data_IF_906899894329
#
_entry.id   IF_906899894329
#
_cell.length_a   1.000
_cell.length_b   1.000
_cell.length_c   1.000
_cell.angle_alpha   90.00
_cell.angle_beta   90.00
_cell.angle_gamma   90.00
#
_symmetry.space_group_name_H-M   'P 1'
#
loop_
_entity.id
_entity.type
_entity.pdbx_description
1 polymer ?
#
# COMPACT_ATOMS: atom_id res chain seq x y z
N UNK A 1 62.89 0.05 -15.10
CA UNK A 1 62.15 0.31 -15.01
C UNK A 1 60.99 -0.70 -15.59
N UNK A 2 61.64 -1.85 -15.19
CA UNK A 2 60.90 -3.38 -15.85
C UNK A 2 60.45 -4.29 -14.30
N UNK A 3 60.83 -3.92 -13.56
CA UNK A 3 60.75 -4.75 -12.21
C UNK A 3 59.43 -4.45 -11.67
N UNK A 4 59.03 -2.92 -11.72
CA UNK A 4 57.99 -2.82 -10.78
C UNK A 4 56.56 -3.02 -11.43
N UNK A 5 57.05 -2.79 -13.21
CA UNK A 5 55.81 -3.31 -13.91
C UNK A 5 55.24 -4.77 -13.99
N UNK A 6 56.69 -5.71 -13.88
CA UNK A 6 56.35 -7.10 -13.38
C UNK A 6 55.39 -7.48 -12.35
N UNK A 7 56.29 -7.05 -11.56
CA UNK A 7 55.67 -7.35 -10.17
C UNK A 7 53.58 -6.80 -9.77
N UNK A 8 54.00 -5.30 -10.48
CA UNK A 8 52.74 -5.02 -10.26
C UNK A 8 51.58 -6.37 -11.68
N UNK A 9 51.89 -6.63 -12.82
CA UNK A 9 51.45 -7.50 -13.39
C UNK A 9 51.18 -9.25 -12.88
N UNK A 10 52.42 -9.56 -12.02
CA UNK A 10 52.31 -10.97 -11.50
C UNK A 10 51.36 -10.88 -10.05
N UNK A 11 51.19 -9.56 -9.04
CA UNK A 11 50.47 -9.45 -8.22
C UNK A 11 49.06 -9.45 -8.77
N UNK A 12 48.47 -8.49 -9.85
CA UNK A 12 47.44 -8.70 -10.29
C UNK A 12 46.94 -10.40 -11.15
N UNK A 13 48.14 -10.99 -11.64
CA UNK A 13 47.53 -12.31 -12.21
C UNK A 13 47.12 -13.44 -10.42
N UNK A 14 47.62 -12.69 -9.83
CA UNK A 14 47.06 -13.44 -8.62
C UNK A 14 46.09 -13.23 -7.36
N UNK A 15 45.35 -11.68 -8.64
CA UNK A 15 43.89 -11.60 -8.22
C UNK A 15 43.15 -11.57 -9.58
N UNK A 16 42.42 -12.87 -9.85
CA UNK A 16 42.17 -12.76 -11.30
C UNK A 16 40.70 -11.57 -11.19
N UNK A 17 40.49 -11.34 -11.75
CA UNK A 17 39.33 -9.93 -12.09
C UNK A 17 38.58 -10.51 -12.39
N UNK A 18 37.96 -10.90 -11.38
CA UNK A 18 36.22 -11.74 -11.24
C UNK A 18 35.42 -10.45 -11.65
N UNK A 19 34.88 -10.86 -12.80
CA UNK A 19 33.81 -9.98 -13.47
C UNK A 19 32.54 -10.07 -12.54
N UNK A 20 32.40 -9.53 -12.02
CA UNK A 20 30.71 -9.30 -11.12
C UNK A 20 29.74 -9.06 -11.82
N UNK A 21 28.73 -10.14 -12.04
CA UNK A 21 27.80 -9.68 -12.97
C UNK A 21 26.51 -8.74 -11.86
N UNK A 22 26.34 -7.89 -12.31
CA UNK A 22 25.19 -6.92 -11.65
C UNK A 22 23.99 -7.44 -12.37
N UNK A 23 22.82 -7.63 -11.60
CA UNK A 23 21.53 -7.80 -11.72
C UNK A 23 20.84 -6.67 -13.12
N UNK A 24 20.60 -6.83 -14.03
CA UNK A 24 19.75 -6.02 -15.14
C UNK A 24 19.26 -5.03 -14.62
N UNK A 25 18.19 -5.56 -13.70
CA UNK A 25 17.21 -4.94 -13.25
C UNK A 25 17.29 -5.20 -11.55
N UNK A 26 17.25 -4.24 -10.36
CA UNK A 26 16.85 -4.64 -8.96
C UNK A 26 15.53 -4.21 -8.80
N UNK A 27 15.19 -5.17 -7.43
CA UNK A 27 13.73 -4.54 -7.38
C UNK A 27 13.42 -4.93 -5.81
N UNK A 28 12.42 -3.95 -5.83
CA UNK A 28 11.63 -3.71 -4.37
C UNK A 28 10.17 -3.86 -3.69
N UNK A 29 9.59 -4.44 -3.09
CA UNK A 29 8.33 -4.62 -2.72
C UNK A 29 8.10 -2.84 -2.21
N UNK A 30 7.19 -1.91 -2.64
CA UNK A 30 6.96 -0.89 -2.41
C UNK A 30 6.17 -1.27 -0.73
N UNK A 31 6.12 -0.34 -0.05
CA UNK A 31 5.39 -0.14 1.28
C UNK A 31 4.22 1.02 1.49
N UNK A 32 3.33 0.54 1.52
CA UNK A 32 2.07 1.48 1.70
C UNK A 32 1.51 2.06 2.66
N UNK A 33 1.84 1.64 3.81
CA UNK A 33 0.99 1.46 5.00
C UNK A 33 0.97 3.03 5.81
N UNK A 34 2.35 3.78 5.35
CA UNK A 34 2.15 5.17 5.60
C UNK A 34 0.93 6.23 4.90
N UNK A 35 0.99 6.06 3.68
CA UNK A 35 -0.17 6.36 2.63
C UNK A 35 -1.13 6.34 3.17
N UNK A 36 -1.75 5.08 3.73
CA UNK A 36 -3.07 5.02 4.43
C UNK A 36 -3.20 5.44 5.61
N UNK A 37 -2.38 5.58 6.34
CA UNK A 37 -2.53 6.03 7.56
C UNK A 37 -3.00 7.60 7.23
N UNK A 38 -1.81 8.34 6.24
CA UNK A 38 -1.90 9.60 6.07
C UNK A 38 -3.21 10.04 5.46
N UNK A 39 -4.05 9.13 4.77
CA UNK A 39 -5.50 9.22 4.20
C UNK A 39 -5.96 9.06 5.16
N UNK A 40 -6.14 8.05 5.83
CA UNK A 40 -7.18 7.95 6.95
C UNK A 40 -7.37 9.32 7.48
N UNK A 41 -5.91 10.09 8.33
CA UNK A 41 -6.01 11.57 8.61
C UNK A 41 -7.06 12.41 7.83
N UNK A 42 -6.52 12.57 6.40
CA UNK A 42 -7.52 13.23 5.47
C UNK A 42 -8.68 12.74 5.61
N UNK A 43 -9.18 12.01 5.21
CA UNK A 43 -10.57 11.52 5.49
C UNK A 43 -11.31 11.76 6.79
N UNK A 44 -10.88 11.69 8.00
CA UNK A 44 -11.38 12.74 9.19
C UNK A 44 -11.39 13.62 9.05
N UNK A 45 -10.47 14.81 8.83
CA UNK A 45 -10.66 15.98 8.22
C UNK A 45 -11.78 16.44 7.10
N UNK A 46 -11.93 15.64 5.98
CA UNK A 46 -12.91 15.40 4.50
C UNK A 46 -14.35 15.24 5.63
N UNK A 47 -14.44 14.30 6.36
CA UNK A 47 -15.81 13.81 7.50
C UNK A 47 -15.97 15.18 8.25
N UNK A 48 -15.22 16.06 8.42
CA UNK A 48 -15.30 17.25 9.66
C UNK A 48 -15.92 18.39 8.51
N UNK A 49 -15.95 18.71 7.32
CA UNK A 49 -15.89 19.26 6.26
C UNK A 49 -17.14 19.99 5.52
N UNK A 50 -18.23 20.28 5.86
CA UNK A 50 -19.59 20.36 5.88
C UNK A 50 -19.71 20.80 4.43
N UNK A 51 -19.22 21.45 4.11
CA UNK A 51 -19.05 21.63 2.22
C UNK A 51 -18.82 20.59 1.81
N UNK A 52 -17.74 19.64 2.18
CA UNK A 52 -17.66 18.43 1.39
C UNK A 52 -18.57 17.29 1.63
N UNK A 53 -19.10 17.27 2.71
CA UNK A 53 -20.47 16.25 3.39
C UNK A 53 -21.44 16.87 2.70
N UNK A 54 -21.88 17.81 2.56
CA UNK A 54 -23.46 18.41 1.93
C UNK A 54 -23.12 18.01 0.07
N UNK A 55 -22.21 18.27 0.02
CA UNK A 55 -21.76 18.39 -1.90
C UNK A 55 -21.67 17.18 -2.67
N UNK A 56 -20.93 16.02 -1.55
CA UNK A 56 -20.26 15.01 -2.06
C UNK A 56 -21.07 13.68 -1.90
N UNK A 57 -22.35 13.29 -2.24
CA UNK A 57 -23.25 12.70 -1.50
C UNK A 57 -22.74 11.29 -2.13
N UNK A 58 -22.48 10.58 -1.51
CA UNK A 58 -22.36 8.73 -2.03
C UNK A 58 -20.59 9.01 -1.41
N UNK A 59 -20.00 9.67 -1.04
CA UNK A 59 -18.26 9.30 -0.62
C UNK A 59 -18.21 9.00 0.89
N UNK A 60 -18.08 8.42 1.18
CA UNK A 60 -17.01 7.84 2.52
C UNK A 60 -15.82 7.00 2.37
N UNK A 61 -15.09 6.88 3.79
CA UNK A 61 -13.54 6.99 3.16
C UNK A 61 -13.05 5.68 2.75
N UNK A 62 -13.85 4.56 2.79
CA UNK A 62 -13.33 3.54 1.46
C UNK A 62 -13.28 3.90 0.06
N UNK A 63 -14.33 4.85 -0.31
CA UNK A 63 -13.97 5.29 -1.72
C UNK A 63 -12.88 5.73 -2.13
N UNK A 64 -12.45 6.64 -1.07
CA UNK A 64 -10.72 7.05 -1.44
C UNK A 64 -9.26 5.99 -0.62
N UNK A 65 -10.17 5.11 0.03
CA UNK A 65 -9.24 4.11 0.09
C UNK A 65 -9.01 3.27 -1.17
N UNK A 66 -9.89 2.57 -1.87
CA UNK A 66 -10.01 1.92 -2.98
C UNK A 66 -9.35 3.03 -4.25
N UNK A 67 -9.85 4.17 -3.78
CA UNK A 67 -9.26 5.38 -5.23
C UNK A 67 -7.84 5.50 -5.15
N UNK A 68 -7.36 5.83 -4.19
CA UNK A 68 -5.69 5.77 -3.74
C UNK A 68 -4.78 4.11 -4.32
N UNK A 69 -5.68 2.72 -3.38
CA UNK A 69 -5.33 1.87 -3.66
C UNK A 69 -5.08 1.52 -4.90
N UNK A 70 -5.56 1.77 -6.20
CA UNK A 70 -5.71 1.99 -7.13
C UNK A 70 -4.51 2.55 -7.81
N UNK A 71 -4.32 3.77 -7.62
CA UNK A 71 -3.58 4.86 -7.98
C UNK A 71 -2.08 4.28 -7.72
N UNK A 72 -1.92 3.32 -6.86
CA UNK A 72 -0.22 3.54 -6.38
C UNK A 72 -0.14 1.53 -6.96
N UNK A 73 -1.25 0.97 -7.27
CA UNK A 73 -0.91 -0.15 -8.33
C UNK A 73 -0.37 0.22 -9.64
N UNK A 74 -1.24 1.38 -10.08
CA UNK A 74 -0.67 1.74 -11.63
C UNK A 74 0.42 2.52 -11.61
N UNK A 75 0.94 3.34 -10.46
CA UNK A 75 2.01 4.04 -10.34
C UNK A 75 3.16 3.10 -10.79
N UNK A 76 3.06 1.84 -9.41
CA UNK A 76 3.98 0.98 -9.48
C UNK A 76 4.13 0.11 -10.83
N UNK A 77 3.33 -0.30 -11.60
CA UNK A 77 3.09 -0.71 -12.92
C UNK A 77 4.19 0.36 -13.93
N UNK A 78 3.76 1.69 -13.60
CA UNK A 78 4.67 2.76 -14.30
C UNK A 78 6.01 2.68 -14.07
N UNK A 79 6.07 2.19 -13.49
CA UNK A 79 7.58 2.32 -13.08
C UNK A 79 8.28 1.39 -13.47
N UNK A 80 7.76 0.21 -12.81
CA UNK A 80 8.25 -1.42 -13.59
C UNK A 80 8.23 -1.36 -15.51
N UNK A 81 7.32 -0.42 -15.80
CA UNK A 81 7.41 -0.36 -17.70
C UNK A 81 8.73 0.64 -17.55
N UNK A 82 8.61 1.49 -16.88
CA UNK A 82 9.91 2.42 -17.73
C UNK A 82 11.38 2.25 -17.10
N UNK A 83 11.15 1.26 -16.13
CA UNK A 83 12.58 0.24 -16.07
C UNK A 83 13.01 -0.33 -16.47
N UNK A 84 12.40 -0.96 -17.67
CA UNK A 84 11.86 -2.40 -18.71
C UNK A 84 11.86 -3.46 -17.66
N UNK A 85 11.47 -3.58 -16.93
CA UNK A 85 11.05 -4.86 -15.98
C UNK A 85 9.91 -5.63 -16.17
N UNK A 86 9.40 -5.10 -16.98
CA UNK A 86 7.99 -5.23 -17.92
C UNK A 86 8.21 -6.47 -18.99
N UNK A 87 8.16 -7.73 -19.12
CA UNK A 87 8.26 -8.35 -20.36
C UNK A 87 6.88 -7.42 -21.33
N UNK A 88 7.21 -7.63 -22.92
CA UNK A 88 6.06 -7.13 -23.33
C UNK A 88 5.21 -8.45 -23.47
N UNK A 89 3.70 -8.14 -23.34
CA UNK A 89 2.35 -8.81 -23.74
C UNK A 89 2.59 -9.74 -22.10
N UNK A 90 2.99 -9.26 -20.95
CA UNK A 90 2.68 -9.66 -19.42
C UNK A 90 1.68 -9.27 -19.21
N UNK A 91 0.45 -10.12 -18.36
CA UNK A 91 -0.65 -9.40 -17.68
C UNK A 91 -0.62 -8.07 -17.07
N UNK A 92 0.32 -7.37 -16.49
CA UNK A 92 0.43 -6.52 -15.75
C UNK A 92 0.66 -5.44 -16.93
N UNK A 93 1.67 -5.52 -17.90
CA UNK A 93 1.99 -4.88 -19.30
C UNK A 93 0.18 -4.31 -19.87
N UNK A 94 -0.60 -5.32 -20.20
CA UNK A 94 -1.59 -5.41 -20.40
C UNK A 94 -2.81 -4.35 -19.98
N UNK A 95 -2.79 -5.00 -18.60
CA UNK A 95 -3.95 -3.89 -17.86
C UNK A 95 -3.38 -2.91 -17.88
N UNK A 96 -1.85 -2.39 -17.32
CA UNK A 96 -1.60 -1.22 -17.78
C UNK A 96 -2.24 -0.12 -18.53
N UNK A 97 -1.83 -0.90 -19.94
CA UNK A 97 -2.24 -0.42 -21.16
C UNK A 97 -3.59 0.19 -21.22
N UNK A 98 -4.41 -1.13 -20.77
CA UNK A 98 -5.98 -1.29 -20.99
C UNK A 98 -6.21 0.14 -19.70
N UNK A 99 -5.97 -0.03 -18.82
CA UNK A 99 -5.75 1.34 -17.69
C UNK A 99 -5.91 2.31 -18.09
N UNK A 100 -4.75 2.77 -18.68
CA UNK A 100 -4.68 4.33 -19.02
C UNK A 100 -5.14 4.57 -20.59
N UNK A 101 -5.75 3.11 -21.57
CA UNK A 101 -6.60 3.59 -22.27
C UNK A 101 -8.14 4.42 -22.02
N UNK A 102 -8.45 3.11 -20.66
CA UNK A 102 -9.84 3.87 -20.35
C UNK A 102 -9.85 5.21 -19.54
N UNK A 103 -8.72 5.28 -18.47
CA UNK A 103 -8.54 5.81 -17.52
C UNK A 103 -7.60 6.92 -17.60
N UNK A 104 -7.46 8.22 -18.60
CA UNK A 104 -6.40 8.84 -18.89
C UNK A 104 -5.51 9.47 -17.02
N UNK A 105 -4.78 9.07 -17.24
CA UNK A 105 -3.50 9.64 -15.84
C UNK A 105 -3.68 11.18 -15.73
N UNK A 106 -4.02 11.98 -16.94
CA UNK A 106 -4.26 13.61 -16.31
C UNK A 106 -5.57 13.73 -16.16
N UNK A 107 -6.56 12.61 -15.69
CA UNK A 107 -7.52 12.90 -15.07
C UNK A 107 -8.02 12.04 -13.84
N UNK A 108 -6.76 11.91 -13.40
CA UNK A 108 -6.56 10.82 -12.16
C UNK A 108 -5.72 11.68 -11.18
N UNK A 109 -6.31 12.64 -10.61
CA UNK A 109 -6.14 13.59 -9.28
C UNK A 109 -5.27 12.84 -7.78
N UNK A 110 -4.27 13.20 -7.62
CA UNK A 110 -4.16 12.72 -6.32
C UNK A 110 -3.99 14.19 -5.23
N UNK A 111 -4.08 13.58 -3.77
CA UNK A 111 -4.35 15.33 -2.71
C UNK A 111 -2.94 15.13 -2.57
N UNK A 112 -2.73 16.71 -2.73
CA UNK A 112 -1.65 17.61 -2.30
C UNK A 112 -0.90 17.06 -1.38
N UNK A 113 -1.07 16.50 0.01
CA UNK A 113 -0.82 15.83 0.88
C UNK A 113 0.26 14.16 0.61
N UNK A 114 -0.44 13.77 -0.69
CA UNK A 114 0.36 12.13 -0.80
C UNK A 114 1.31 12.59 -2.33
N UNK A 115 1.34 13.42 -3.13
CA UNK A 115 1.86 13.94 -4.23
C UNK A 115 2.91 13.14 -4.11
N UNK A 116 3.91 13.50 -2.80
CA UNK A 116 5.25 13.35 -2.68
C UNK A 116 6.02 11.66 -2.87
N UNK A 117 4.81 10.97 -1.92
CA UNK A 117 4.78 9.43 -2.09
C UNK A 117 4.45 9.29 -3.19
N UNK A 118 3.27 9.45 -3.81
CA UNK A 118 3.01 8.85 -5.47
C UNK A 118 4.82 9.38 -6.12
N UNK A 119 5.46 10.47 -6.02
CA UNK A 119 6.82 10.98 -6.86
C UNK A 119 7.79 9.51 -6.38
N UNK A 120 7.83 9.10 -5.00
CA UNK A 120 8.90 8.17 -4.31
C UNK A 120 9.12 6.77 -4.98
N UNK A 121 7.21 6.40 -5.24
CA UNK A 121 6.83 5.10 -6.16
C UNK A 121 7.39 5.42 -8.03
N UNK A 122 9.25 5.44 -8.00
CA UNK A 122 9.64 5.34 -9.25
C UNK A 122 10.73 4.99 -9.09
N UNK A 123 10.85 4.32 -10.62
CA UNK A 123 12.39 4.03 -10.60
C UNK A 123 13.47 4.86 -10.95
N UNK A 124 14.86 4.24 -10.79
CA UNK A 124 16.12 5.32 -10.72
C UNK A 124 16.80 4.48 -11.65
N UNK A 125 18.10 5.24 -11.73
CA UNK A 125 19.58 4.43 -12.49
C UNK A 125 20.41 5.13 -11.26
N UNK A 126 21.28 3.86 -10.68
CA UNK A 126 22.14 4.40 -9.18
C UNK A 126 23.58 4.52 -9.74
N UNK A 127 23.78 4.29 -11.51
CA UNK A 127 25.11 4.88 -11.98
C UNK A 127 24.78 5.41 -13.32
N UNK A 128 25.88 6.32 -13.50
CA UNK A 128 26.01 7.15 -14.84
C UNK A 128 26.95 6.33 -15.69
N UNK A 129 27.38 5.19 -15.19
CA UNK A 129 28.53 4.47 -15.54
C UNK A 129 27.70 3.12 -16.73
N UNK A 130 26.41 2.99 -16.64
CA UNK A 130 25.33 1.93 -16.63
C UNK A 130 25.77 0.56 -16.61
N UNK A 131 26.90 0.28 -15.54
CA UNK A 131 27.42 -0.62 -14.78
C UNK A 131 26.71 -1.59 -13.98
N UNK A 132 25.61 -0.60 -13.57
CA UNK A 132 24.19 -0.87 -12.81
C UNK A 132 23.32 -0.82 -13.00
N UNK A 133 21.98 -2.11 -13.19
CA UNK A 133 20.40 -2.08 -13.95
C UNK A 133 20.11 -1.21 -12.59
N UNK A 134 18.65 -0.45 -13.26
CA UNK A 134 17.48 0.49 -12.99
C UNK A 134 17.01 -0.39 -11.43
N UNK A 135 16.78 0.02 -10.65
CA UNK A 135 16.07 -0.35 -9.73
C UNK A 135 14.86 0.28 -9.50
N UNK A 136 13.90 -0.41 -9.43
CA UNK A 136 12.61 -0.14 -9.36
C UNK A 136 11.62 -0.51 -8.40
N UNK A 137 10.26 0.11 -7.69
CA UNK A 137 9.46 -0.97 -7.58
C UNK A 137 9.04 -2.23 -8.03
N UNK A 138 8.35 -3.36 -7.86
CA UNK A 138 7.29 -3.93 -8.18
C UNK A 138 6.87 -4.74 -7.42
N UNK A 139 5.36 -5.22 -8.72
CA UNK A 139 4.76 -5.99 -7.65
C UNK A 139 5.12 -8.00 -8.32
N UNK A 140 4.67 -8.96 -7.55
CA UNK A 140 4.56 -9.98 -8.06
C UNK A 140 3.89 -10.32 -9.06
N UNK A 141 4.25 -11.55 -10.02
CA UNK A 141 3.47 -11.78 -10.84
C UNK A 141 2.27 -11.84 -11.04
N UNK A 142 1.73 -12.26 -10.09
CA UNK A 142 0.14 -12.37 -9.63
C UNK A 142 0.13 -11.97 -8.39
N UNK A 143 -1.07 -11.49 -8.03
CA UNK A 143 -1.42 -11.67 -6.51
C UNK A 143 -0.98 -12.58 -5.98
N UNK A 144 -1.19 -13.62 -6.32
CA UNK A 144 -1.07 -14.99 -5.05
C UNK A 144 -2.51 -15.10 -4.45
N UNK A 145 -3.82 -14.49 -4.67
CA UNK A 145 -4.50 -14.44 -4.22
C UNK A 145 -5.81 -15.70 -4.30
N UNK A 146 -6.83 -16.20 -3.41
CA UNK A 146 -7.54 -16.81 -3.96
C UNK A 146 -8.39 -17.37 -3.13
N UNK A 147 -9.62 -17.87 -3.02
CA UNK A 147 -10.77 -18.40 -2.01
C UNK A 147 -10.06 -18.98 -0.50
N UNK A 148 -9.29 -19.85 -1.20
CA UNK A 148 -8.51 -20.75 -0.16
C UNK A 148 -7.72 -19.87 0.56
N UNK A 149 -7.17 -18.89 0.42
CA UNK A 149 -6.59 -18.01 0.85
C UNK A 149 -6.85 -17.02 1.43
N UNK A 150 -8.55 -17.02 1.69
CA UNK A 150 -9.36 -15.87 2.21
C UNK A 150 -8.85 -14.44 1.41
N UNK A 151 -8.84 -14.55 -0.07
CA UNK A 151 -8.46 -13.35 -0.77
C UNK A 151 -7.38 -12.80 -0.65
N UNK A 152 -6.22 -13.58 0.49
CA UNK A 152 -5.22 -12.56 1.24
C UNK A 152 -4.35 -12.56 -0.39
N UNK A 153 -3.38 -11.35 -0.57
CA UNK A 153 -2.21 -11.42 -1.15
C UNK A 153 -1.05 -12.17 -0.88
N UNK A 154 -0.30 -12.55 -1.72
CA UNK A 154 0.96 -13.35 -1.26
C UNK A 154 1.76 -12.73 -0.36
N UNK A 155 2.12 -13.48 0.43
CA UNK A 155 2.36 -13.73 2.05
C UNK A 155 3.80 -12.49 2.24
N UNK A 156 4.66 -12.02 0.78
CA UNK A 156 6.12 -11.40 1.24
C UNK A 156 5.03 -10.02 0.75
N UNK A 157 3.73 -9.57 0.12
CA UNK A 157 3.45 -8.27 -0.41
C UNK A 157 2.08 -8.07 0.66
N UNK A 158 1.40 -9.17 1.70
CA UNK A 158 0.74 -8.86 2.44
C UNK A 158 0.60 -7.30 3.47
N UNK A 159 1.27 -6.91 3.93
CA UNK A 159 1.70 -6.26 5.06
C UNK A 159 2.59 -5.08 4.26
N UNK A 160 2.24 -4.73 2.77
CA UNK A 160 2.90 -3.94 2.11
C UNK A 160 2.04 -2.97 0.97
N UNK A 161 1.29 -4.06 0.35
CA UNK A 161 -0.11 -3.97 -0.55
C UNK A 161 -1.09 -3.49 0.28
N UNK A 162 -1.84 -2.67 -0.89
CA UNK A 162 -3.44 -2.42 -0.06
C UNK A 162 -4.15 -3.56 -0.14
N UNK A 163 -5.26 -4.25 0.57
CA UNK A 163 -6.11 -5.13 -0.40
C UNK A 163 -7.73 -4.84 -0.49
N UNK A 164 -7.65 -3.99 -1.88
CA UNK A 164 -8.62 -3.40 -2.13
C UNK A 164 -10.06 -4.02 -1.94
N UNK A 165 -10.04 -5.35 -2.26
CA UNK A 165 -11.39 -6.08 -1.63
C UNK A 165 -11.63 -6.01 -0.01
N UNK A 166 -10.48 -5.40 0.46
CA UNK A 166 -11.12 -5.62 2.08
C UNK A 166 -11.90 -4.27 2.18
N UNK A 167 -11.96 -2.98 1.31
CA UNK A 167 -12.38 -1.61 1.31
C UNK A 167 -13.49 -1.88 0.93
N UNK A 168 -13.82 -2.86 -0.34
CA UNK A 168 -14.72 -3.05 -1.10
C UNK A 168 -16.10 -4.00 -0.02
N UNK A 169 -15.23 -5.14 0.55
CA UNK A 169 -16.35 -5.45 1.94
C UNK A 169 -16.77 -4.75 3.31
N UNK A 170 -16.08 -4.04 3.63
CA UNK A 170 -16.03 -2.92 4.58
C UNK A 170 -17.12 -1.57 4.15
N UNK A 171 -17.13 -1.44 3.23
CA UNK A 171 -17.93 -0.18 2.39
C UNK A 171 -19.55 -1.36 2.35
N UNK A 172 -19.43 -2.03 1.89
CA UNK A 172 -20.82 -2.57 1.81
C UNK A 172 -21.11 -3.28 3.33
N UNK A 173 -20.62 -3.76 4.26
CA UNK A 173 -20.97 -4.27 6.02
C UNK A 173 -21.26 -2.85 6.67
N UNK A 174 -20.54 -1.81 6.03
CA UNK A 174 -20.95 -0.60 7.25
C UNK A 174 -21.97 0.20 6.36
N UNK A 175 -22.25 0.21 5.28
CA UNK A 175 -23.45 0.64 4.79
C UNK A 175 -24.44 -0.48 4.84
N UNK A 176 -24.80 -1.55 4.85
CA UNK A 176 -25.84 -2.63 5.68
C UNK A 176 -25.88 -2.30 6.93
N UNK A 177 -24.73 -1.92 8.34
CA UNK A 177 -24.95 -1.52 9.46
C UNK A 177 -25.77 -0.46 9.85
N UNK A 178 -25.42 0.74 8.82
CA UNK A 178 -25.70 1.92 8.93
C UNK A 178 -27.66 2.24 8.11
N UNK A 179 -28.11 1.01 7.45
CA UNK A 179 -29.56 0.63 7.00
C UNK A 179 -30.22 0.01 8.12
N UNK A 180 -29.44 -0.68 8.91
CA UNK A 180 -30.42 -1.31 10.21
C UNK A 180 -32.05 -0.92 11.05
N UNK A 181 -32.91 -1.77 10.55
CA UNK A 181 -33.99 -0.85 11.23
C UNK A 181 -33.46 0.02 12.93
N UNK A 182 -34.60 0.72 12.76
CA UNK A 182 -34.10 1.79 14.43
C UNK A 182 -32.60 1.80 14.34
N UNK A 183 -31.17 2.05 13.84
CA UNK A 183 -30.41 2.89 14.22
C UNK A 183 -30.38 3.58 13.97
N UNK A 184 -29.85 4.42 15.17
CA UNK A 184 -29.78 5.65 15.87
C UNK A 184 -27.99 6.11 15.54
N UNK A 185 -27.37 7.01 15.76
CA UNK A 185 -26.12 7.48 15.74
C UNK A 185 -25.50 6.45 16.45
N UNK A 186 -25.80 6.59 18.00
CA UNK A 186 -25.11 5.68 19.22
C UNK A 186 -25.38 4.07 18.82
N UNK A 187 -26.07 3.35 18.46
CA UNK A 187 -26.74 2.60 18.13
C UNK A 187 -25.17 2.11 16.81
N UNK A 188 -25.20 2.71 15.61
CA UNK A 188 -24.58 2.51 14.39
C UNK A 188 -22.94 2.64 15.15
N UNK A 189 -22.50 3.28 15.67
CA UNK A 189 -20.99 3.47 16.33
C UNK A 189 -20.66 2.41 17.12
N UNK A 190 -21.63 1.36 17.78
CA UNK A 190 -21.63 0.75 18.76
C UNK A 190 -21.85 -0.69 17.88
N UNK A 191 -22.52 -0.60 16.22
CA UNK A 191 -22.53 -1.37 15.89
C UNK A 191 -21.13 -2.63 15.40
N UNK A 192 -21.47 -3.65 15.56
CA UNK A 192 -20.17 -4.73 15.15
C UNK A 192 -19.55 -4.45 13.77
N UNK A 193 -20.62 -4.34 13.06
CA UNK A 193 -20.31 -3.77 11.67
C UNK A 193 -19.93 -2.69 11.04
N UNK A 194 -20.21 -1.93 12.19
CA UNK A 194 -19.85 -0.22 11.83
C UNK A 194 -18.13 0.32 11.86
N UNK A 195 -18.32 1.63 11.82
CA UNK A 195 -16.81 2.16 11.30
C UNK A 195 -16.21 1.70 12.53
N UNK A 196 -16.17 0.95 13.43
CA UNK A 196 -15.22 1.25 14.61
C UNK A 196 -14.57 -0.53 14.61
N UNK A 197 -15.78 -1.36 14.34
CA UNK A 197 -15.66 -2.91 14.63
C UNK A 197 -15.82 -3.53 13.12
N UNK A 198 -15.71 -5.21 13.24
CA UNK A 198 -15.75 -5.75 12.29
C UNK A 198 -15.83 -6.78 12.53
N UNK A 199 -17.17 -7.54 11.82
CA UNK A 199 -17.63 -8.83 12.46
C UNK A 199 -17.98 -9.78 10.98
N UNK A 200 -17.57 -9.07 10.17
CA UNK A 200 -17.81 -9.73 8.84
C UNK A 200 -16.93 -9.27 7.54
N UNK A 201 -16.29 -10.43 7.20
CA UNK A 201 -15.70 -9.58 5.98
C UNK A 201 -15.79 -10.77 5.43
N UNK A 202 -15.45 -10.32 3.77
CA UNK A 202 -16.12 -10.65 2.36
C UNK A 202 -16.95 -11.64 2.90
N UNK A 203 -18.29 -11.37 3.29
CA UNK A 203 -19.88 -12.06 3.58
C UNK A 203 -19.29 -12.54 4.68
N UNK A 204 -18.54 -13.42 5.07
CA UNK A 204 -18.59 -14.33 6.02
C UNK A 204 -18.17 -13.34 7.55
N UNK A 205 -18.37 -14.20 9.28
CA UNK A 205 -18.48 -14.05 9.69
C UNK A 205 -16.88 -13.86 10.00
N UNK A 206 -16.21 -12.70 11.13
CA UNK A 206 -14.91 -13.46 11.40
C UNK A 206 -14.32 -14.38 12.02
N UNK A 207 -13.28 -15.17 12.34
CA UNK A 207 -13.02 -16.47 12.39
C UNK A 207 -11.46 -16.16 13.58
N UNK A 208 -10.89 -14.78 13.03
CA UNK A 208 -9.27 -15.14 13.40
C UNK A 208 -8.71 -15.89 13.02
N UNK A 209 -8.84 -16.61 11.68
CA UNK A 209 -7.81 -17.76 10.64
C UNK A 209 -6.72 -16.45 10.52
N UNK A 210 -5.24 -17.58 10.23
CA UNK A 210 -4.21 -16.65 9.95
C UNK A 210 -4.30 -15.71 8.95
N UNK A 211 -5.12 -16.38 7.36
CA UNK A 211 -5.49 -15.91 6.61
C UNK A 211 -6.47 -14.29 6.77
N UNK A 212 -6.75 -14.20 7.97
CA UNK A 212 -7.34 -12.93 8.09
C UNK A 212 -7.06 -11.97 8.90
N UNK A 213 -6.16 -12.59 9.93
CA UNK A 213 -5.45 -11.71 10.62
C UNK A 213 -4.70 -11.46 10.15
N UNK A 214 -3.62 -11.98 8.70
CA UNK A 214 -2.57 -11.55 7.81
C UNK A 214 -3.39 -9.85 7.07
N UNK A 215 -4.73 -10.81 6.67
CA UNK A 215 -5.27 -9.25 5.64
C UNK A 215 -5.46 -8.04 5.94
N UNK A 216 -5.66 -8.51 7.54
CA UNK A 216 -5.97 -7.45 8.44
C UNK A 216 -4.35 -6.19 8.99
N UNK A 217 -3.14 -6.56 8.35
CA UNK A 217 -1.64 -6.35 8.30
C UNK A 217 -2.01 -5.43 7.02
N UNK A 218 -2.97 -5.61 6.02
CA UNK A 218 -2.70 -4.68 5.25
C UNK A 218 -3.05 -3.02 5.43
N UNK A 219 -2.11 -2.25 4.41
CA UNK A 219 -2.34 -0.81 4.13
C UNK A 219 -3.67 -0.90 4.08
N UNK A 220 -4.19 0.05 5.28
CA UNK A 220 -5.53 0.41 5.52
C UNK A 220 -6.66 -0.41 6.22
N UNK A 221 -5.99 -1.63 6.37
CA UNK A 221 -7.46 -2.41 6.35
C UNK A 221 -7.91 -2.49 7.87
N UNK A 222 -6.86 -2.34 9.07
CA UNK A 222 -7.15 -2.09 10.59
C UNK A 222 -7.33 -1.09 10.84
N UNK A 223 -7.91 0.29 10.37
CA UNK A 223 -8.24 1.54 10.21
C UNK A 223 -9.92 1.80 11.07
N UNK A 224 -9.83 2.57 11.98
CA UNK A 224 -11.34 2.99 12.06
C UNK A 224 -11.82 3.88 10.67
N UNK A 225 -12.62 3.94 10.36
CA UNK A 225 -13.15 5.05 9.82
C UNK A 225 -14.40 5.80 10.29
N UNK A 226 -14.07 7.23 9.63
CA UNK A 226 -14.98 8.73 10.13
C UNK A 226 -16.15 8.42 9.16
N UNK A 227 -17.01 9.16 9.50
CA UNK A 227 -17.96 9.34 9.17
C UNK A 227 -19.67 9.37 10.27
N UNK A 228 -20.27 9.90 10.23
CA UNK A 228 -21.65 10.57 10.68
C UNK A 228 -22.46 9.41 9.91
N UNK A 229 -23.55 8.91 10.81
CA UNK A 229 -24.78 8.05 10.20
C UNK A 229 -25.17 8.46 8.86
N UNK A 230 -25.61 9.70 8.81
CA UNK A 230 -26.07 10.39 7.53
C UNK A 230 -25.52 9.86 6.60
N UNK A 231 -24.39 9.94 6.56
CA UNK A 231 -23.40 10.19 5.61
C UNK A 231 -23.20 8.74 5.04
N UNK A 232 -23.29 7.63 6.23
CA UNK A 232 -23.15 6.33 5.55
C UNK A 232 -24.33 5.93 4.65
N UNK A 233 -25.62 6.71 5.82
CA UNK A 233 -27.23 5.98 4.79
C UNK A 233 -27.06 6.48 3.29
N UNK A 234 -26.28 7.83 3.12
CA UNK A 234 -26.21 8.53 1.56
C UNK A 234 -25.34 7.79 1.19
N UNK A 235 -24.15 7.39 1.78
CA UNK A 235 -23.19 5.76 0.77
C UNK A 235 -23.94 4.71 0.04
N UNK A 236 -24.80 4.29 1.00
CA UNK A 236 -25.79 3.27 1.14
C UNK A 236 -26.87 3.49 -0.24
N UNK A 237 -27.45 4.60 0.01
CA UNK A 237 -28.11 5.07 -0.97
C UNK A 237 -27.71 5.24 -2.76
N UNK A 238 -26.16 5.22 -2.58
CA UNK A 238 -25.34 5.59 -3.82
C UNK A 238 -24.81 4.29 -4.00
N UNK A 239 -24.71 3.30 -3.96
CA UNK A 239 -23.52 2.34 -3.74
C UNK A 239 -24.18 1.81 -5.29
N UNK A 240 -25.51 1.33 -5.46
CA UNK A 240 -26.19 1.19 -6.57
C UNK A 240 -25.76 1.68 -7.84
N UNK A 241 -25.73 3.12 -7.54
CA UNK A 241 -25.37 4.29 -8.94
C UNK A 241 -24.01 4.07 -8.77
N UNK A 242 -22.94 4.18 -7.86
CA UNK A 242 -21.43 3.87 -8.15
C UNK A 242 -21.57 2.35 -9.05
N UNK A 243 -22.08 1.50 -8.72
CA UNK A 243 -21.77 0.33 -9.63
C UNK A 243 -20.59 -0.47 -9.03
N UNK A 244 -20.32 -0.32 -7.73
CA UNK A 244 -19.33 -1.07 -6.67
C UNK A 244 -19.79 -2.45 -6.71
N UNK A 245 -17.86 -3.10 -6.86
CA UNK A 245 -18.17 -4.37 -7.34
C UNK A 245 -18.47 -4.98 -5.83
N UNK A 246 -19.63 -6.12 -6.42
CA UNK A 246 -20.00 -7.25 -4.84
C UNK A 246 -18.90 -7.33 -4.08
N UNK A 247 -18.97 -7.45 -2.84
CA UNK A 247 -18.26 -8.22 -2.07
C UNK A 247 -17.95 -9.80 -2.55
N UNK A 248 -16.97 -10.39 -2.06
CA UNK A 248 -16.57 -11.73 -2.15
C UNK A 248 -17.06 -12.52 -1.30
N UNK A 249 -17.69 -13.60 -1.41
CA UNK A 249 -17.98 -14.66 -0.58
C UNK A 249 -16.90 -15.81 -0.53
N UNK A 250 -16.22 -15.72 0.68
CA UNK A 250 -15.05 -17.09 1.12
C UNK A 250 -15.96 -18.33 0.42
N UNK A 251 -17.32 -18.55 0.86
CA UNK A 251 -17.73 -19.52 0.71
C UNK A 251 -18.32 -19.97 -1.05
N UNK A 252 -18.48 -19.13 -1.89
CA UNK A 252 -19.48 -19.12 -2.71
C UNK A 252 -18.52 -18.20 -4.42
N UNK A 253 -17.52 -17.51 -3.80
CA UNK A 253 -16.78 -16.69 -4.75
C UNK A 253 -15.02 -17.31 -4.98
N UNK A 254 -15.34 -17.99 -6.47
CA UNK A 254 -13.63 -18.50 -7.04
C UNK A 254 -13.55 -17.39 -7.92
N UNK A 255 -12.35 -16.83 -8.00
CA UNK A 255 -11.15 -16.10 -8.42
C UNK A 255 -9.96 -16.20 -9.52
N UNK A 256 -10.07 -15.48 -10.58
CA UNK A 256 -8.67 -16.16 -11.23
C UNK A 256 -7.57 -15.40 -10.46
N UNK A 257 -6.31 -15.67 -10.50
CA UNK A 257 -5.21 -15.38 -9.49
C UNK A 257 -4.35 -13.81 -10.82
N UNK A 258 -4.92 -13.13 -10.87
CA UNK A 258 -4.30 -11.98 -11.77
C UNK A 258 -4.73 -10.45 -11.28
N UNK A 259 -4.17 -9.55 -11.56
CA UNK A 259 -4.11 -8.30 -11.12
C UNK A 259 -5.82 -8.14 -11.53
N UNK A 260 -5.75 -7.70 -13.15
CA UNK A 260 -7.45 -7.21 -13.24
C UNK A 260 -8.11 -7.79 -12.36
N UNK A 261 -8.62 -9.33 -12.62
CA UNK A 261 -9.26 -9.46 -11.41
C UNK A 261 -9.22 -9.00 -9.84
N UNK A 262 -8.23 -9.17 -9.35
CA UNK A 262 -7.97 -8.61 -8.04
C UNK A 262 -8.32 -7.21 -7.85
N UNK A 263 -7.94 -5.78 -8.94
CA UNK A 263 -8.57 -4.50 -9.24
C UNK A 263 -9.60 -4.49 -9.22
N UNK A 264 -10.74 -5.55 -9.62
CA UNK A 264 -12.12 -5.57 -9.95
C UNK A 264 -12.33 -4.62 -10.96
N UNK A 265 -11.10 -4.84 -12.18
CA UNK A 265 -11.43 -4.29 -13.12
C UNK A 265 -12.07 -5.08 -14.82
N UNK A 266 -12.12 -6.19 -14.42
CA UNK A 266 -12.70 -7.47 -14.96
C UNK A 266 -13.96 -7.21 -15.26
N UNK A 267 -14.43 -7.31 -16.59
CA UNK A 267 -16.22 -7.38 -16.30
C UNK A 267 -16.40 -5.73 -16.59
N UNK A 268 -16.18 -5.39 -15.55
CA UNK A 268 -17.18 -3.88 -15.26
C UNK A 268 -16.24 -2.76 -14.98
N UNK A 269 -15.34 -2.02 -15.36
CA UNK A 269 -13.97 -1.25 -15.16
C UNK A 269 -15.30 0.41 -15.19
N UNK A 270 -16.32 0.27 -14.83
CA UNK A 270 -17.23 1.47 -14.80
C UNK A 270 -17.14 2.16 -13.44
N UNK A 271 -17.40 1.59 -12.79
CA UNK A 271 -17.54 1.85 -11.43
C UNK A 271 -16.08 2.89 -10.63
N UNK A 272 -14.66 2.54 -11.12
CA UNK A 272 -13.99 3.27 -10.93
C UNK A 272 -13.87 4.58 -11.80
N UNK A 273 -14.51 4.97 -12.63
CA UNK A 273 -14.51 6.15 -13.17
C UNK A 273 -15.77 7.25 -12.33
N UNK A 274 -16.33 6.47 -11.37
CA UNK A 274 -17.11 6.54 -11.07
C UNK A 274 -16.39 7.54 -9.74
N UNK A 275 -15.62 6.77 -8.89
CA UNK A 275 -14.76 6.61 -7.79
C UNK A 275 -13.84 7.94 -8.03
N UNK A 276 -13.16 7.68 -9.35
CA UNK A 276 -12.31 8.78 -10.06
C UNK A 276 -13.12 9.77 -9.88
N UNK A 277 -14.09 10.28 -10.64
CA UNK A 277 -14.30 11.50 -10.69
C UNK A 277 -15.17 12.32 -9.36
N UNK A 278 -15.71 11.31 -8.69
CA UNK A 278 -15.46 11.35 -7.06
C UNK A 278 -14.51 12.16 -6.42
N UNK A 279 -13.31 11.39 -6.66
CA UNK A 279 -11.80 11.62 -5.85
C UNK A 279 -11.39 13.10 -6.26
N UNK A 280 -11.42 13.45 -7.89
CA UNK A 280 -11.39 14.66 -8.64
C UNK A 280 -11.98 15.95 -7.42
N UNK A 281 -13.21 16.16 -6.73
CA UNK A 281 -13.72 16.72 -6.46
C UNK A 281 -12.93 16.93 -4.76
N UNK A 282 -12.82 15.76 -4.09
CA UNK A 282 -11.96 15.88 -2.88
C UNK A 282 -10.48 16.59 -3.15
N UNK A 283 -9.74 16.39 -4.23
CA UNK A 283 -8.41 16.61 -4.25
C UNK A 283 -8.37 18.10 -4.56
N UNK A 284 -9.71 18.89 -4.71
CA UNK A 284 -10.26 20.25 -4.83
C UNK A 284 -9.65 21.02 -3.41
N UNK A 285 -9.90 20.03 -2.13
CA UNK A 285 -9.94 20.63 -0.77
C UNK A 285 -8.23 20.74 -0.35
N UNK A 286 -7.36 19.92 -1.59
CA UNK A 286 -6.13 19.73 -0.69
C UNK A 286 -5.02 20.86 -1.61
N UNK A 287 -4.40 21.49 -1.19
CA UNK A 287 -3.83 22.51 -1.99
C UNK A 287 -2.27 21.52 -2.06
N UNK A 288 -2.09 22.03 -3.44
CA UNK A 288 -0.63 21.01 -4.21
C UNK A 288 -1.11 19.69 -4.80
N UNK A 289 -2.54 19.45 -5.14
CA UNK A 289 -3.14 18.24 -5.75
C UNK A 289 -2.65 18.30 -6.86
N UNK A 290 -1.85 17.05 -7.73
CA UNK A 290 -1.70 17.18 -9.14
C UNK A 290 -2.06 16.03 -9.95
N UNK A 291 -2.17 15.88 -11.02
CA UNK A 291 -2.75 14.59 -11.72
C UNK A 291 -1.49 13.69 -11.60
N UNK A 292 -1.75 12.54 -11.83
CA UNK A 292 -1.12 11.19 -11.86
C UNK A 292 -0.26 11.22 -12.66
N UNK A 293 -0.46 11.74 -14.09
CA UNK A 293 0.40 12.06 -14.93
C UNK A 293 1.75 13.20 -14.72
N UNK A 294 2.00 14.35 -13.27
CA UNK A 294 2.36 15.00 -12.71
C UNK A 294 3.52 14.12 -11.60
N UNK A 295 2.95 13.05 -11.72
CA UNK A 295 3.93 11.90 -10.60
C UNK A 295 4.98 11.59 -11.91
N UNK A 296 6.67 11.47 -12.36
CA UNK A 296 7.51 10.77 -12.82
C UNK A 296 7.30 8.96 -12.15
N UNK A 297 7.32 8.42 -13.58
CA UNK A 297 7.30 7.06 -12.96
C UNK A 297 9.04 6.68 -13.11
N UNK A 298 10.35 7.46 -13.35
CA UNK A 298 11.54 7.66 -13.71
C UNK A 298 11.89 8.94 -13.09
N UNK A 299 12.53 9.01 -11.91
CA UNK A 299 13.50 10.18 -11.46
C UNK A 299 13.64 9.92 -9.90
N UNK A 300 12.90 9.46 -9.09
CA UNK A 300 12.99 9.22 -7.54
C UNK A 300 14.15 7.92 -7.35
N UNK A 301 15.51 8.46 -6.35
CA UNK A 301 16.04 7.66 -5.38
C UNK A 301 15.24 7.17 -4.22
N UNK A 302 14.41 7.18 -3.95
CA UNK A 302 13.71 7.05 -2.61
C UNK A 302 13.72 5.72 -2.26
N UNK A 303 13.45 4.82 -3.21
CA UNK A 303 13.68 3.35 -3.40
C UNK A 303 15.27 2.86 -3.06
N UNK A 304 15.94 3.61 -2.76
CA UNK A 304 17.31 3.28 -2.16
C UNK A 304 17.65 3.46 -0.58
N UNK A 305 16.52 4.19 0.23
CA UNK A 305 16.54 4.15 1.51
C UNK A 305 15.35 2.90 1.92
N UNK A 306 16.44 2.65 3.13
CA UNK A 306 15.54 1.52 3.86
C UNK A 306 15.24 2.39 5.08
N UNK A 307 13.75 2.10 5.21
CA UNK A 307 13.32 2.48 6.86
C UNK A 307 12.80 1.88 7.80
N UNK A 308 13.55 1.08 8.60
CA UNK A 308 13.03 0.02 9.51
C UNK A 308 12.11 1.42 10.96
N UNK A 309 10.80 -0.13 10.55
CA UNK A 309 9.90 0.37 11.74
C UNK A 309 10.33 -0.09 13.15
N UNK A 310 10.39 1.74 13.71
CA UNK A 310 10.69 1.03 15.06
C UNK A 310 10.08 1.31 16.28
N UNK A 311 9.38 0.53 17.30
CA UNK A 311 8.14 1.41 18.12
C UNK A 311 6.94 1.79 17.56
N UNK A 312 6.17 0.94 16.54
CA UNK A 312 5.35 1.34 15.65
C UNK A 312 4.43 -0.26 15.32
N UNK A 313 2.89 0.37 15.43
CA UNK A 313 2.09 -0.33 15.85
C UNK A 313 0.90 -0.43 14.40
N UNK A 314 1.39 -0.08 13.79
CA UNK A 314 0.98 0.00 12.62
C UNK A 314 0.91 -0.97 11.35
N UNK A 315 1.55 -2.01 11.65
CA UNK A 315 1.34 -3.77 11.36
C UNK A 315 1.05 -4.34 11.86
N UNK A 316 0.69 -3.92 13.33
CA UNK A 316 -0.18 -5.19 13.95
C UNK A 316 -1.44 -5.27 13.51
N UNK A 317 -2.18 -6.41 13.58
CA UNK A 317 -3.90 -7.28 13.32
C UNK A 317 -4.46 -5.98 13.96
N UNK A 318 -5.89 -5.94 14.44
CA UNK A 318 -6.88 -5.23 15.13
C UNK A 318 -7.01 -5.91 16.28
N UNK A 319 -7.58 -5.62 17.60
CA UNK A 319 -8.16 -6.37 18.07
C UNK A 319 -8.99 -7.23 18.35
N UNK A 320 -8.82 -8.66 18.67
CA UNK A 320 -10.26 -9.44 18.80
C UNK A 320 -11.07 -9.33 19.81
N UNK A 321 -12.40 -9.31 19.83
CA UNK A 321 -13.19 -9.27 20.87
C UNK A 321 -14.00 -10.22 20.81
N UNK A 322 -13.94 -11.18 21.99
CA UNK A 322 -14.59 -12.48 21.63
C UNK A 322 -16.13 -12.14 22.02
N UNK A 323 -16.66 -13.08 21.40
CA UNK A 323 -18.28 -13.79 21.12
C UNK A 323 -18.84 -13.94 22.63
N UNK A 324 -19.96 -13.53 23.13
CA UNK A 324 -20.56 -13.26 24.81
C UNK A 324 -21.89 -14.12 24.24
N UNK A 325 -22.14 -15.05 25.22
CA UNK A 325 -23.98 -15.19 25.00
C UNK A 325 -24.38 -16.17 24.36
N UNK A 326 -25.15 -15.75 23.89
CA UNK A 326 -26.43 -16.67 22.72
C UNK A 326 -25.58 -16.34 21.11
N UNK A 327 -24.76 -14.96 21.29
CA UNK A 327 -23.85 -14.87 19.69
C UNK A 327 -25.16 -14.02 18.36
N UNK A 328 -25.95 -13.29 19.19
CA UNK A 328 -27.17 -12.87 18.34
C UNK A 328 -27.52 -11.18 18.46
N UNK A 329 -26.35 -10.61 19.35
CA UNK A 329 -26.62 -9.32 18.78
C UNK A 329 -25.31 -8.47 18.15
N UNK A 330 -25.76 -7.67 17.19
CA UNK A 330 -24.80 -6.34 16.83
C UNK A 330 -24.14 -5.77 17.29
N UNK A 331 -24.44 -5.36 18.37
CA UNK A 331 -23.71 -4.32 19.20
C UNK A 331 -22.62 -4.93 20.41
N UNK A 332 -21.62 -4.03 20.03
CA UNK A 332 -20.41 -4.26 20.90
C UNK A 332 -21.07 -3.72 22.28
N UNK A 333 -19.55 -4.80 23.04
CA UNK A 333 -20.26 -4.92 24.72
C UNK A 333 -22.11 -5.21 24.87
N UNK A 334 -22.51 -5.60 24.26
CA UNK A 334 -23.52 -6.47 24.51
C UNK A 334 -23.32 -8.16 25.22
N UNK A 335 -24.19 -8.39 25.99
CA UNK A 335 -24.16 -9.76 26.82
C UNK A 335 -24.08 -11.06 25.92
N UNK A 336 -24.59 -10.68 24.80
CA UNK A 336 -25.01 -11.52 23.98
C UNK A 336 -24.27 -10.55 22.12
N UNK A 337 -23.53 -10.64 22.26
CA UNK A 337 -22.37 -9.84 20.84
C UNK A 337 -21.89 -10.96 20.39
N UNK A 338 -21.91 -11.06 18.94
CA UNK A 338 -21.13 -12.26 18.20
C UNK A 338 -19.29 -11.55 18.53
N UNK A 339 -18.33 -12.22 17.54
CA UNK A 339 -17.05 -12.08 17.83
C UNK A 339 -16.76 -11.00 16.57
N UNK A 340 -16.12 -10.18 17.07
CA UNK A 340 -15.69 -9.09 16.01
C UNK A 340 -14.27 -8.15 16.55
N UNK A 341 -13.56 -7.65 15.34
CA UNK A 341 -12.77 -7.03 16.11
C UNK A 341 -12.81 -5.38 16.03
N UNK A 342 -11.92 -4.89 16.92
CA UNK A 342 -12.09 -3.90 17.40
C UNK A 342 -10.72 -3.19 16.25
N UNK A 343 -11.36 -2.05 15.96
CA UNK A 343 -10.31 -1.30 14.73
C UNK A 343 -9.54 -0.07 15.59
N UNK A 344 -8.44 0.46 14.61
CA UNK A 344 -7.40 0.60 15.38
C UNK A 344 -7.71 2.42 15.07
N UNK A 345 -8.19 3.62 15.44
CA UNK A 345 -8.02 4.75 15.90
C UNK A 345 -6.68 5.87 15.90
N UNK A 346 -6.05 5.15 16.95
CA UNK A 346 -5.00 5.51 16.95
C UNK A 346 -3.49 4.88 17.01
N UNK A 347 -2.94 4.95 15.77
CA UNK A 347 -1.32 4.06 15.64
C UNK A 347 -0.42 4.86 16.01
N UNK A 348 0.49 4.50 16.40
CA UNK A 348 1.98 5.20 16.21
C UNK A 348 2.78 4.58 14.90
N UNK A 349 3.05 5.77 14.21
CA UNK A 349 4.16 5.39 13.11
C UNK A 349 5.86 5.89 12.83
N UNK A 350 6.56 5.35 13.59
CA UNK A 350 7.96 5.56 13.70
C UNK A 350 8.38 4.60 12.80
N UNK A 351 9.71 5.61 12.38
CA UNK A 351 10.34 4.91 11.22
C UNK A 351 12.25 5.40 11.48
N UNK A 352 13.10 4.51 11.55
CA UNK A 352 14.94 4.50 11.49
C UNK A 352 14.70 4.83 9.77
N UNK A 353 14.98 5.42 9.54
CA UNK A 353 15.58 5.76 8.35
C UNK A 353 16.88 5.54 7.94
N UNK A 354 17.46 4.32 7.48
CA UNK A 354 19.14 4.34 7.11
C UNK A 354 19.26 4.32 5.84
N UNK A 355 20.52 4.64 5.00
CA UNK A 355 20.47 4.14 3.93
C UNK A 355 21.09 2.54 3.89
N UNK A 356 20.73 2.01 3.02
CA UNK A 356 20.77 0.61 2.87
C UNK A 356 22.18 -0.32 2.13
N UNK A 357 23.19 0.73 3.05
CA UNK A 357 24.63 -0.04 3.05
C UNK A 357 25.17 -0.99 3.88
N UNK A 358 24.52 -1.84 4.88
CA UNK A 358 24.55 -2.53 5.67
C UNK A 358 25.07 -4.07 4.50
N UNK A 359 24.33 -4.42 3.62
CA UNK A 359 24.75 -5.21 2.88
C UNK A 359 26.05 -5.36 2.08
N UNK A 360 27.16 -4.23 1.59
CA UNK A 360 28.17 -4.40 1.03
C UNK A 360 29.27 -5.16 1.74
N UNK A 361 29.71 -6.26 0.96
CA UNK A 361 30.23 -7.48 1.37
C UNK A 361 31.66 -6.46 1.68
N UNK A 362 33.00 -6.77 2.75
CA UNK A 362 33.73 -6.09 3.46
C UNK A 362 34.85 -5.68 2.07
N UNK A 363 34.74 -6.91 1.43
CA UNK A 363 36.05 -6.58 0.32
C UNK A 363 34.93 -5.81 -0.85
N UNK A 364 34.02 -5.31 -0.90
CA UNK A 364 33.05 -3.72 -1.55
C UNK A 364 33.12 -2.22 -0.94
N UNK A 365 33.25 -2.84 1.04
CA UNK A 365 33.12 -1.14 1.55
C UNK A 365 34.81 -0.37 1.21
N UNK A 366 35.84 -1.05 0.66
CA UNK A 366 36.91 -0.08 -0.03
C UNK A 366 36.52 0.57 -1.17
N UNK A 367 35.22 -0.15 -2.34
CA UNK A 367 35.10 0.60 -3.43
C UNK A 367 34.10 1.89 -3.22
N UNK A 368 33.39 1.56 -2.14
CA UNK A 368 32.52 2.52 -1.55
C UNK A 368 33.07 3.40 -1.24
N UNK A 369 33.75 3.20 -0.59
CA UNK A 369 34.83 4.46 -0.07
C UNK A 369 35.53 5.37 -0.88
N UNK A 370 35.76 4.96 -2.34
CA UNK A 370 36.27 5.24 -3.29
C UNK A 370 35.31 6.71 -3.86
N UNK A 371 34.09 6.20 -3.75
CA UNK A 371 32.80 7.55 -4.05
C UNK A 371 32.01 7.78 -3.38
N UNK A 372 32.12 7.60 -2.43
CA UNK A 372 31.46 8.32 -1.20
C UNK A 372 31.99 8.30 -0.25
N UNK A 373 32.51 9.68 0.06
CA UNK A 373 33.41 10.16 2.00
C UNK A 373 32.72 9.87 3.43
N UNK A 374 31.33 9.64 2.63
CA UNK A 374 30.56 10.01 4.28
C UNK A 374 30.36 8.41 4.33
N UNK A 375 30.64 7.24 3.82
CA UNK A 375 30.69 5.92 4.19
C UNK A 375 31.34 5.19 5.55
N UNK A 376 32.43 5.76 5.93
CA UNK A 376 32.94 5.50 7.02
C UNK A 376 32.27 5.70 8.14
N UNK A 377 31.51 4.91 8.61
CA UNK A 377 31.42 4.52 10.46
C UNK A 377 32.44 5.40 11.20
N UNK A 378 32.05 6.92 11.38
CA UNK A 378 32.82 7.33 12.50
C UNK A 378 32.09 7.56 13.39
N UNK A 379 31.58 6.05 14.53
CA UNK A 379 32.51 6.16 15.84
C UNK A 379 31.99 7.18 16.78
N UNK A 380 30.60 6.99 17.73
CA UNK A 380 30.46 7.24 18.88
C UNK A 380 31.49 6.93 19.88
N UNK A 381 32.62 7.65 19.87
CA UNK A 381 33.11 7.95 21.51
C UNK A 381 33.91 6.95 21.74
N UNK A 382 35.23 6.09 21.58
CA UNK A 382 36.06 5.83 22.50
C UNK A 382 37.59 6.59 22.21
N UNK A 383 37.88 7.17 23.30
CA UNK A 383 39.35 7.46 23.07
C UNK A 383 39.75 6.45 23.55
N UNK A 384 41.52 6.00 22.10
CA UNK A 384 42.18 5.04 22.18
C UNK A 384 42.97 5.59 21.07
N UNK A 385 44.49 5.72 21.65
CA UNK A 385 45.67 6.37 21.02
C UNK A 385 45.72 5.91 19.47
N UNK A 386 46.68 6.40 19.14
CA UNK A 386 47.80 5.83 17.28
C UNK A 386 48.38 5.03 17.53
N UNK A 387 48.44 3.94 16.50
CA UNK A 387 49.57 4.01 16.18
C UNK A 387 49.58 3.12 14.48
N UNK A 388 50.23 3.86 13.68
CA UNK A 388 50.74 3.39 12.40
C UNK A 388 51.25 1.33 12.28
N UNK A 389 50.50 0.91 11.35
CA UNK A 389 51.76 -0.19 10.92
C UNK A 389 50.82 -0.17 9.02
#
# INVERSE_FOLDING_TARGET
MDNIHNAMCATAANFPLTKVTYPAISTFTPCFISIFYYLNSMDHLMTSTERWTNNCMGWVPPCSQLYIAMLLYIQTMRAMQASGYLSPGSEISSLLGDFCYLFPLQNLWIPGPLVDAFRSVACFSPSASRRFGNITPALPSSPGWSRARRYRIADAATTHLPNINIFISRLNSICAAATRPNVTPEIFFRDVDGPYYMANLFSQPCDQSENEQANLTSPGACLTYSGSLRLWQDANYQLLFLGSPQSLDVNATEVDDNWSNFLRLSGHSTWFGKVAAMMGKYCQFWKGSVPLYDCSASSSAAGAVRCTATDTDVFDPPHWTAQAGNHNATQHANAHQVGHYSTRSYLSLVFKAATSVEDISRAHISAANTYNIYLSPNDDGHAGRAQYW
#
